data_IF_401045937177
#
_entry.id   IF_401045937177
#
_cell.length_a   1.000
_cell.length_b   1.000
_cell.length_c   1.000
_cell.angle_alpha   90.00
_cell.angle_beta   90.00
_cell.angle_gamma   90.00
#
_symmetry.space_group_name_H-M   'P 1'
#
loop_
_entity.id
_entity.type
_entity.pdbx_description
1 polymer ?
#
# COMPACT_ATOMS: atom_id res chain seq x y z
N UNK A 1 92.61 -10.14 55.54
CA UNK A 1 91.51 -10.28 55.78
C UNK A 1 90.66 -8.47 54.87
N UNK A 2 89.97 -9.40 53.92
CA UNK A 2 88.85 -8.15 52.85
C UNK A 2 87.76 -8.55 53.23
N UNK A 3 86.64 -7.46 53.52
CA UNK A 3 85.31 -8.29 53.59
C UNK A 3 84.75 -7.70 52.34
N UNK A 4 83.92 -8.75 51.15
CA UNK A 4 83.13 -8.70 50.63
C UNK A 4 81.89 -8.08 50.65
N UNK A 5 80.92 -7.08 50.68
CA UNK A 5 79.84 -6.64 50.54
C UNK A 5 79.37 -6.94 49.11
N UNK A 6 78.08 -7.47 49.39
CA UNK A 6 77.17 -7.93 48.35
C UNK A 6 76.10 -7.14 48.01
N UNK A 7 76.29 -6.32 47.28
CA UNK A 7 74.51 -5.14 46.85
C UNK A 7 73.78 -6.29 46.45
N UNK A 8 72.50 -6.26 47.01
CA UNK A 8 71.16 -6.85 46.46
C UNK A 8 70.49 -5.85 45.70
N UNK A 9 70.26 -5.62 44.19
CA UNK A 9 69.31 -4.66 43.45
C UNK A 9 68.05 -5.88 43.59
N UNK A 10 66.68 -4.92 43.84
CA UNK A 10 65.69 -5.84 44.11
C UNK A 10 65.24 -5.12 42.57
N UNK A 11 64.82 -5.40 41.48
CA UNK A 11 64.32 -4.97 41.01
C UNK A 11 62.63 -5.18 41.13
N UNK A 12 61.75 -4.02 41.20
CA UNK A 12 60.78 -4.48 41.57
C UNK A 12 59.72 -4.18 39.99
N UNK A 13 59.31 -5.03 39.86
CA UNK A 13 58.25 -5.44 38.46
C UNK A 13 57.00 -5.14 39.10
N UNK A 14 56.60 -3.90 38.43
CA UNK A 14 55.03 -3.28 38.97
C UNK A 14 54.55 -3.65 37.77
N UNK A 15 53.69 -4.74 37.88
CA UNK A 15 52.56 -5.32 37.55
C UNK A 15 51.35 -4.58 37.01
N UNK A 16 51.38 -3.59 36.42
CA UNK A 16 49.77 -3.11 35.88
C UNK A 16 49.10 -3.91 35.06
N UNK A 17 48.35 -4.30 36.22
CA UNK A 17 47.25 -5.22 35.25
C UNK A 17 46.05 -4.03 34.71
N UNK A 18 45.99 -4.13 33.52
CA UNK A 18 44.83 -3.90 32.98
C UNK A 18 43.78 -4.28 32.75
N UNK A 19 42.84 -3.93 34.16
CA UNK A 19 41.70 -4.20 34.15
C UNK A 19 40.37 -4.33 32.41
N UNK A 20 40.65 -4.95 31.75
CA UNK A 20 39.94 -4.83 30.25
C UNK A 20 38.55 -4.90 31.00
N UNK A 21 37.90 -3.99 32.15
CA UNK A 21 36.49 -4.34 31.59
C UNK A 21 35.73 -4.61 30.53
N UNK A 22 34.96 -5.53 30.44
CA UNK A 22 34.09 -5.98 29.28
C UNK A 22 33.19 -5.25 29.61
N UNK A 23 33.32 -3.98 28.18
CA UNK A 23 31.88 -3.13 28.26
C UNK A 23 30.62 -4.39 28.23
N UNK A 24 30.47 -4.78 28.92
CA UNK A 24 29.02 -5.17 29.04
C UNK A 24 28.13 -4.43 27.34
N UNK A 25 28.33 -4.82 26.23
CA UNK A 25 27.60 -4.19 24.99
C UNK A 25 25.93 -3.99 25.70
N UNK A 26 25.50 -3.27 25.97
CA UNK A 26 23.95 -3.11 26.82
C UNK A 26 23.11 -3.35 24.95
N UNK A 27 22.34 -4.53 25.63
CA UNK A 27 21.12 -5.07 24.93
C UNK A 27 20.31 -3.92 24.06
N UNK A 28 20.74 -3.98 22.49
CA UNK A 28 19.88 -3.57 22.11
C UNK A 28 17.97 -3.63 22.23
N UNK A 29 17.83 -1.77 22.42
CA UNK A 29 16.19 -2.13 22.48
C UNK A 29 15.70 -2.92 21.39
N UNK A 30 14.51 -3.81 21.97
CA UNK A 30 13.45 -4.34 20.39
C UNK A 30 12.35 -3.91 20.41
N UNK A 31 11.97 -3.90 19.19
CA UNK A 31 10.77 -3.82 18.60
C UNK A 31 10.40 -4.30 17.99
N UNK A 32 8.65 -4.58 17.48
CA UNK A 32 8.30 -5.85 16.98
C UNK A 32 7.76 -5.05 16.05
N UNK A 33 7.36 -4.87 14.87
CA UNK A 33 6.80 -5.09 13.82
C UNK A 33 6.49 -5.68 12.89
N UNK A 34 4.33 -5.84 12.95
CA UNK A 34 3.82 -6.80 12.02
C UNK A 34 3.64 -6.07 10.85
N UNK A 35 3.90 -6.67 9.64
CA UNK A 35 3.33 -6.66 8.04
C UNK A 35 2.77 -7.53 7.59
N UNK A 36 2.43 -7.46 6.47
CA UNK A 36 1.19 -7.92 5.72
C UNK A 36 2.30 -8.25 4.13
N UNK A 37 3.54 -8.04 3.92
CA UNK A 37 3.90 -8.22 2.70
C UNK A 37 4.59 -9.94 2.60
N UNK A 38 4.04 -10.55 1.70
CA UNK A 38 4.40 -11.46 1.60
C UNK A 38 5.57 -11.86 -0.13
N UNK A 39 6.26 -12.97 0.23
CA UNK A 39 7.26 -13.19 -1.21
C UNK A 39 7.86 -12.53 -1.40
N UNK A 40 7.98 -11.57 -2.57
CA UNK A 40 9.01 -10.55 -3.03
C UNK A 40 8.57 -9.22 -2.11
N UNK A 41 7.75 -8.77 -1.90
CA UNK A 41 7.67 -7.70 -0.90
C UNK A 41 8.09 -7.84 0.40
N UNK A 42 7.70 -9.57 0.93
CA UNK A 42 8.58 -9.77 2.18
C UNK A 42 10.10 -9.62 2.59
N UNK A 43 10.47 -10.12 1.14
CA UNK A 43 11.85 -9.87 1.07
C UNK A 43 12.27 -8.35 1.32
N UNK A 44 11.74 -7.85 0.63
CA UNK A 44 11.85 -6.28 0.45
C UNK A 44 11.81 -5.40 2.23
N UNK A 45 10.73 -6.14 2.58
CA UNK A 45 10.47 -5.93 4.39
C UNK A 45 11.80 -5.95 5.41
N UNK A 46 12.20 -6.77 4.74
CA UNK A 46 13.31 -8.01 5.54
C UNK A 46 14.89 -7.42 4.77
N UNK A 47 15.07 -7.07 3.92
CA UNK A 47 15.98 -5.94 3.53
C UNK A 47 16.24 -4.55 4.12
N UNK A 48 14.91 -3.85 4.36
CA UNK A 48 15.10 -2.72 4.69
C UNK A 48 15.05 -2.21 6.38
N UNK A 49 14.81 -3.59 7.02
CA UNK A 49 14.66 -3.94 8.54
C UNK A 49 16.58 -4.36 8.75
N UNK A 50 16.73 -5.39 7.86
CA UNK A 50 18.36 -5.28 8.20
C UNK A 50 19.08 -4.38 7.72
N UNK A 51 18.88 -3.70 7.13
CA UNK A 51 19.77 -2.32 6.70
C UNK A 51 19.56 -1.11 7.79
N UNK A 52 18.09 -1.17 8.52
CA UNK A 52 18.28 0.04 9.72
C UNK A 52 19.23 -0.82 10.91
N UNK A 53 18.85 -2.29 11.09
CA UNK A 53 19.52 -3.05 12.14
C UNK A 53 21.02 -3.53 11.79
N UNK A 54 21.87 -2.66 11.16
CA UNK A 54 23.19 -2.71 10.29
C UNK A 54 23.55 -1.57 10.54
N UNK A 55 23.08 -0.43 10.28
CA UNK A 55 23.04 1.18 10.53
C UNK A 55 23.53 1.69 11.70
N UNK A 56 23.09 1.28 12.67
CA UNK A 56 23.56 1.66 14.39
C UNK A 56 23.38 0.07 15.22
N UNK A 57 23.76 0.46 16.45
CA UNK A 57 23.59 -0.31 17.92
C UNK A 57 22.76 -0.37 18.79
N UNK A 58 21.97 0.37 18.61
CA UNK A 58 21.18 0.59 19.88
C UNK A 58 20.22 0.28 19.74
N UNK A 59 19.04 -0.69 18.32
CA UNK A 59 18.12 -0.53 18.61
C UNK A 59 17.75 -2.05 17.57
N UNK A 60 16.98 -2.98 18.03
CA UNK A 60 16.98 -4.16 16.74
C UNK A 60 15.02 -3.98 16.63
N UNK A 61 15.02 -4.19 15.11
CA UNK A 61 13.56 -4.25 14.69
C UNK A 61 13.55 -5.86 14.20
N UNK A 62 12.30 -6.20 14.63
CA UNK A 62 11.83 -7.90 14.44
C UNK A 62 10.46 -7.36 13.89
N UNK A 63 10.51 -7.61 12.06
CA UNK A 63 9.41 -7.41 11.39
C UNK A 63 9.08 -9.00 11.48
N UNK A 64 7.92 -9.19 11.71
CA UNK A 64 6.66 -10.44 11.16
C UNK A 64 5.95 -10.12 10.54
N UNK A 65 5.67 -10.83 9.62
CA UNK A 65 4.63 -11.47 8.75
C UNK A 65 2.88 -11.80 9.75
N UNK A 66 2.30 -11.29 9.42
CA UNK A 66 1.01 -11.63 10.08
C UNK A 66 0.16 -11.96 8.68
N UNK A 67 0.07 -12.53 8.13
CA UNK A 67 -1.10 -12.57 7.02
C UNK A 67 -1.39 -11.36 5.66
N UNK A 68 -1.69 -11.11 5.13
CA UNK A 68 -2.40 -10.27 4.29
C UNK A 68 -2.82 -9.42 5.17
N UNK A 69 -3.40 -8.05 4.39
CA UNK A 69 -3.52 -6.99 5.38
C UNK A 69 -5.25 -7.11 6.43
N UNK A 70 -6.16 -7.77 5.49
CA UNK A 70 -7.10 -7.69 6.38
C UNK A 70 -6.71 -8.87 7.70
N UNK A 71 -5.69 -9.82 7.78
CA UNK A 71 -5.41 -10.73 8.55
C UNK A 71 -4.73 -9.98 9.59
N UNK A 72 -3.51 -9.06 9.32
CA UNK A 72 -2.67 -8.20 9.74
C UNK A 72 -3.78 -7.37 11.01
N UNK A 73 -4.79 -6.45 10.21
CA UNK A 73 -5.59 -5.57 11.10
C UNK A 73 -6.21 -6.12 12.25
N UNK A 74 -6.94 -7.78 11.78
CA UNK A 74 -7.88 -8.48 12.68
C UNK A 74 -6.77 -8.46 13.57
N UNK A 75 -5.86 -9.59 13.32
CA UNK A 75 -4.48 -9.85 14.61
C UNK A 75 -4.46 -8.99 15.48
N UNK A 76 -3.93 -7.25 15.03
CA UNK A 76 -3.80 -6.24 15.63
C UNK A 76 -5.19 -5.70 16.81
N UNK A 77 -6.18 -5.92 16.20
CA UNK A 77 -7.03 -5.38 17.09
C UNK A 77 -7.02 -6.39 18.48
N UNK A 78 -7.25 -7.79 17.79
CA UNK A 78 -7.25 -9.03 18.98
C UNK A 78 -6.28 -8.40 20.01
N UNK A 79 -4.84 -8.27 19.43
CA UNK A 79 -3.57 -8.25 20.46
C UNK A 79 -4.00 -7.51 21.15
N UNK A 80 -4.11 -6.39 20.59
CA UNK A 80 -4.62 -4.76 21.61
C UNK A 80 -5.16 -4.97 22.91
N UNK A 81 -6.84 -5.92 22.28
CA UNK A 81 -7.17 -6.15 23.84
C UNK A 81 -6.69 -6.98 24.43
N UNK A 82 -5.91 -8.05 24.00
CA UNK A 82 -5.18 -8.76 24.85
C UNK A 82 -4.09 -8.45 25.90
N UNK A 83 -3.76 -7.17 25.38
CA UNK A 83 -2.30 -6.39 25.30
C UNK A 83 -0.65 -7.37 25.29
N UNK A 84 -1.31 -8.08 23.87
CA UNK A 84 0.15 -8.65 23.39
C UNK A 84 0.48 -7.99 22.03
N UNK A 85 -0.24 -6.81 21.52
CA UNK A 85 0.54 -5.84 20.44
C UNK A 85 1.61 -5.40 19.81
N UNK A 86 2.32 -5.46 19.13
CA UNK A 86 3.60 -4.93 18.87
C UNK A 86 3.59 -3.47 18.99
N UNK A 87 4.52 -2.98 18.76
CA UNK A 87 5.42 -1.19 19.18
C UNK A 87 4.69 -0.63 17.41
N UNK A 88 5.10 -1.69 16.39
CA UNK A 88 4.37 -1.16 15.11
C UNK A 88 3.39 -1.99 14.39
N UNK A 89 2.23 -1.45 13.58
CA UNK A 89 1.66 -2.26 12.90
C UNK A 89 1.56 -1.55 11.50
N UNK A 90 1.96 -2.48 10.30
CA UNK A 90 1.05 -2.04 9.05
C UNK A 90 -0.09 -2.27 9.22
N UNK A 91 -0.80 -0.98 8.32
CA UNK A 91 -2.06 -1.06 7.82
C UNK A 91 -2.77 -0.63 6.64
N UNK A 92 -3.23 -1.18 6.26
CA UNK A 92 -3.68 -0.46 4.70
C UNK A 92 -4.91 0.39 4.63
N UNK A 93 -4.86 1.11 3.69
CA UNK A 93 -5.63 2.32 3.74
C UNK A 93 -7.36 2.25 4.37
N UNK A 94 -7.78 1.14 3.96
CA UNK A 94 -9.26 0.66 4.36
C UNK A 94 -9.11 0.85 5.86
N UNK A 95 -8.23 0.41 6.60
CA UNK A 95 -8.31 0.77 8.17
C UNK A 95 -8.19 1.90 8.73
N UNK A 96 -8.05 2.56 8.01
CA UNK A 96 -7.66 4.53 8.29
C UNK A 96 -8.45 4.45 9.12
N UNK A 97 -9.67 4.72 9.17
CA UNK A 97 -10.75 5.59 9.84
C UNK A 97 -10.61 4.22 11.41
N UNK A 98 -10.65 3.26 11.02
CA UNK A 98 -10.67 2.26 12.32
C UNK A 98 -9.87 2.54 13.31
N UNK A 99 -8.45 2.41 12.61
CA UNK A 99 -7.29 2.80 13.72
C UNK A 99 -7.28 4.76 14.07
N UNK A 100 -7.66 5.42 13.37
CA UNK A 100 -8.68 6.86 14.33
C UNK A 100 -9.45 6.89 15.07
N UNK A 101 -10.25 5.93 14.84
CA UNK A 101 -11.05 5.72 15.83
C UNK A 101 -11.29 5.25 17.20
N UNK A 102 -9.99 4.19 17.18
CA UNK A 102 -9.69 3.18 18.02
C UNK A 102 -8.79 3.33 19.45
N UNK A 103 -8.97 4.86 19.65
CA UNK A 103 -8.02 5.11 20.68
C UNK A 103 -6.54 4.73 21.22
N UNK A 104 -6.37 3.13 20.13
CA UNK A 104 -5.01 2.35 20.72
C UNK A 104 -3.99 3.44 19.88
N UNK A 105 -4.07 3.87 19.18
CA UNK A 105 -2.86 4.47 18.14
C UNK A 105 -2.17 5.64 19.10
N UNK A 106 -0.58 5.86 19.34
CA UNK A 106 0.02 6.93 19.55
C UNK A 106 0.79 7.63 17.67
N UNK A 107 -0.13 8.94 17.98
CA UNK A 107 -0.16 9.92 16.34
C UNK A 107 1.63 10.15 16.39
N UNK A 108 1.67 9.81 15.06
CA UNK A 108 3.11 9.67 14.45
C UNK A 108 3.59 10.92 14.27
N UNK A 109 3.12 12.36 14.31
CA UNK A 109 3.09 13.30 14.60
C UNK A 109 3.84 13.89 15.89
N UNK A 110 3.09 13.09 16.61
CA UNK A 110 2.86 13.62 18.16
C UNK A 110 4.85 12.72 18.86
N UNK A 111 4.27 11.18 18.39
CA UNK A 111 5.52 10.66 19.02
C UNK A 111 7.03 11.46 18.18
N UNK A 112 7.09 11.59 17.04
CA UNK A 112 8.45 12.78 16.46
C UNK A 112 8.19 13.58 17.02
N UNK A 113 7.47 14.45 17.44
CA UNK A 113 7.84 15.81 18.12
C UNK A 113 8.34 15.34 19.34
N UNK A 114 7.47 14.77 20.49
CA UNK A 114 8.09 14.13 21.96
C UNK A 114 9.11 13.34 21.85
N UNK A 115 9.58 13.15 20.59
CA UNK A 115 11.19 12.38 20.58
C UNK A 115 12.39 13.38 20.08
N UNK A 116 12.05 14.81 19.81
CA UNK A 116 12.53 15.51 19.17
C UNK A 116 12.94 15.51 17.54
N UNK A 117 12.42 14.50 16.95
CA UNK A 117 12.70 14.16 15.75
C UNK A 117 12.15 15.24 14.65
N UNK A 118 12.90 15.57 13.91
CA UNK A 118 12.56 16.55 13.12
C UNK A 118 12.18 15.80 11.72
N UNK A 119 10.61 16.26 11.36
CA UNK A 119 10.56 15.74 9.56
C UNK A 119 9.77 16.74 8.92
N UNK A 120 10.16 16.70 7.59
CA UNK A 120 9.59 17.89 7.19
C UNK A 120 8.24 17.61 6.06
N UNK A 121 7.73 17.57 7.04
CA UNK A 121 5.54 16.83 6.88
C UNK A 121 5.51 17.71 5.51
N UNK A 122 5.92 19.03 4.81
CA UNK A 122 5.27 19.64 4.15
C UNK A 122 5.64 18.96 2.52
N UNK A 123 7.26 17.96 2.82
CA UNK A 123 7.80 17.20 1.77
C UNK A 123 6.84 15.66 1.14
N UNK A 124 5.89 15.75 2.19
CA UNK A 124 4.87 14.73 1.79
C UNK A 124 4.16 15.19 0.83
N UNK A 125 3.94 14.16 -0.33
CA UNK A 125 3.34 13.87 -1.49
C UNK A 125 1.61 13.96 -0.85
N UNK A 126 1.00 15.02 -1.65
CA UNK A 126 -0.31 15.82 -1.13
C UNK A 126 -1.00 14.20 -0.60
N UNK A 127 -1.59 13.87 -1.81
CA UNK A 127 -2.75 13.04 -1.91
C UNK A 127 -2.33 11.28 -0.70
N UNK A 128 -1.08 11.24 -0.68
CA UNK A 128 -0.96 10.53 0.36
C UNK A 128 -0.65 11.00 1.75
N UNK A 129 -0.32 12.58 1.65
CA UNK A 129 -0.34 13.08 2.89
C UNK A 129 -2.33 13.37 3.71
N UNK A 130 -3.01 14.19 2.52
CA UNK A 130 -3.87 13.85 3.49
C UNK A 130 -4.92 12.69 4.00
N UNK A 131 -4.40 11.51 3.00
CA UNK A 131 -5.18 10.49 3.49
C UNK A 131 -4.85 9.69 5.05
N UNK A 132 -3.73 10.05 5.35
CA UNK A 132 -3.41 9.55 6.65
C UNK A 132 -3.49 10.95 7.75
N UNK A 133 -4.08 11.98 7.41
CA UNK A 133 -3.62 13.08 8.24
C UNK A 133 -5.35 12.95 9.28
N UNK A 134 -5.52 13.68 9.94
CA UNK A 134 -6.67 14.49 10.55
C UNK A 134 -6.05 15.80 11.21
N UNK A 135 -7.12 16.95 10.82
CA UNK A 135 -6.73 18.37 11.18
C UNK A 135 -4.90 18.71 10.79
N UNK A 136 -5.02 18.48 9.67
CA UNK A 136 -3.70 18.08 8.93
C UNK A 136 -2.38 17.59 9.35
N UNK A 137 -2.39 16.91 10.59
CA UNK A 137 -1.14 16.09 11.09
C UNK A 137 -1.36 14.52 10.45
N UNK A 138 -0.32 14.04 10.37
CA UNK A 138 -0.17 12.90 10.06
C UNK A 138 -0.01 12.01 11.41
N UNK A 139 -1.39 10.95 11.36
CA UNK A 139 -1.74 9.85 12.21
C UNK A 139 -1.01 8.56 12.34
N UNK A 140 -0.22 8.16 11.00
CA UNK A 140 0.62 7.32 10.61
C UNK A 140 1.77 7.60 9.94
N UNK A 141 2.80 6.52 10.19
CA UNK A 141 3.84 7.15 8.64
C UNK A 141 3.37 6.66 6.89
N UNK A 142 2.92 7.00 6.51
CA UNK A 142 3.09 6.15 4.91
C UNK A 142 4.45 5.51 4.58
N UNK A 143 4.25 4.07 4.33
CA UNK A 143 5.13 3.39 4.13
C UNK A 143 5.04 2.76 2.21
N UNK A 144 4.30 2.36 2.04
CA UNK A 144 4.17 1.32 1.16
C UNK A 144 2.43 1.98 -0.28
N UNK A 145 2.78 3.13 -0.66
CA UNK A 145 1.73 3.69 -1.50
C UNK A 145 1.52 3.54 -2.89
N UNK A 146 0.78 2.90 -3.21
CA UNK A 146 0.30 2.68 -4.91
C UNK A 146 -1.11 3.19 -5.19
N UNK A 147 -1.16 2.81 -6.58
CA UNK A 147 -2.35 3.63 -7.06
C UNK A 147 -2.42 2.34 -8.24
N UNK A 148 -4.01 1.54 -8.71
CA UNK A 148 -3.96 1.05 -9.63
C UNK A 148 -3.93 1.40 -11.11
N UNK A 149 -3.54 0.76 -11.57
CA UNK A 149 -3.31 0.94 -13.53
C UNK A 149 -3.43 -0.19 -13.92
N UNK A 150 -3.61 0.46 -15.46
CA UNK A 150 -3.67 -0.28 -16.65
C UNK A 150 -2.42 -1.49 -16.36
N UNK A 151 -2.13 -2.75 -17.34
CA UNK A 151 -1.20 -3.25 -17.70
C UNK A 151 -1.58 -3.99 -19.03
N UNK A 152 -0.63 -3.92 -19.70
CA UNK A 152 -0.64 -4.84 -21.24
C UNK A 152 -0.08 -5.93 -21.23
N UNK A 153 -0.60 -6.40 -22.25
CA UNK A 153 0.74 -7.16 -22.66
C UNK A 153 0.78 -7.33 -24.19
N UNK A 154 2.03 -6.68 -24.81
CA UNK A 154 2.50 -6.20 -25.62
C UNK A 154 3.26 -6.83 -26.54
N UNK A 155 3.46 -8.41 -26.26
CA UNK A 155 4.02 -9.34 -27.36
C UNK A 155 2.33 -9.64 -27.71
N UNK A 156 1.38 -9.80 -26.71
CA UNK A 156 0.04 -10.17 -27.23
C UNK A 156 -0.71 -9.41 -28.09
N UNK A 157 -0.59 -8.02 -27.90
CA UNK A 157 -0.65 -6.78 -28.57
C UNK A 157 -0.20 -6.89 -29.82
N UNK A 158 1.20 -7.10 -30.41
CA UNK A 158 1.49 -7.10 -31.33
C UNK A 158 1.23 -8.41 -32.10
N UNK A 159 0.80 -9.64 -31.67
CA UNK A 159 0.76 -10.64 -32.52
C UNK A 159 -0.93 -11.01 -33.05
N UNK A 160 -1.54 -9.73 -31.89
CA UNK A 160 -2.91 -9.55 -32.56
C UNK A 160 -3.15 -8.05 -33.75
N UNK A 161 -2.49 -7.40 -34.00
CA UNK A 161 -2.05 -6.32 -35.16
C UNK A 161 -2.06 -4.73 -34.44
N UNK A 162 -2.25 -5.01 -33.23
CA UNK A 162 -2.49 -3.80 -32.54
C UNK A 162 -0.97 -2.99 -32.13
N UNK A 163 -0.88 -1.73 -32.07
CA UNK A 163 -0.25 -1.31 -31.52
C UNK A 163 0.46 -1.60 -30.41
N UNK A 164 1.71 -2.33 -30.31
CA UNK A 164 2.50 -2.30 -28.40
C UNK A 164 2.80 -1.09 -27.67
N UNK A 165 2.56 0.21 -28.55
CA UNK A 165 3.34 1.18 -27.67
C UNK A 165 2.00 2.26 -27.20
N UNK A 166 0.69 1.88 -27.30
CA UNK A 166 -0.38 2.49 -27.36
C UNK A 166 -1.12 1.80 -26.62
N UNK A 167 -1.02 2.32 -24.71
CA UNK A 167 -2.27 1.53 -24.21
C UNK A 167 -3.96 1.51 -24.48
N UNK A 168 -4.64 1.31 -24.08
CA UNK A 168 -6.31 1.17 -24.00
C UNK A 168 -6.60 2.68 -22.93
N UNK A 169 -6.96 3.17 -23.69
CA UNK A 169 -7.42 4.64 -22.67
C UNK A 169 -9.32 4.37 -22.29
N UNK A 170 -10.27 3.96 -22.48
CA UNK A 170 -11.36 3.71 -22.18
C UNK A 170 -11.75 2.38 -22.40
N UNK A 171 -12.69 2.24 -21.73
CA UNK A 171 -13.73 0.65 -22.02
C UNK A 171 -13.68 0.18 -22.96
N UNK A 172 -14.26 1.05 -24.40
CA UNK A 172 -14.32 0.74 -25.21
C UNK A 172 -13.03 0.27 -26.48
N UNK A 173 -12.08 0.79 -25.86
CA UNK A 173 -10.35 0.94 -26.29
C UNK A 173 -10.19 -1.12 -25.78
N UNK A 174 -10.58 -1.24 -24.22
CA UNK A 174 -9.68 -2.02 -23.61
C UNK A 174 -10.96 -3.29 -24.34
N UNK A 175 -12.28 -3.21 -24.71
CA UNK A 175 -13.28 -4.33 -25.32
C UNK A 175 -12.58 -4.42 -26.53
N UNK A 176 -12.20 -3.53 -27.50
CA UNK A 176 -11.79 -3.64 -29.09
C UNK A 176 -10.03 -4.24 -28.91
N UNK A 177 -9.41 -4.11 -27.69
CA UNK A 177 -8.73 -4.77 -28.14
C UNK A 177 -8.45 -5.70 -27.36
N UNK A 178 -8.86 -6.42 -26.23
CA UNK A 178 -9.49 -7.49 -25.68
C UNK A 178 -9.77 -8.60 -26.64
N UNK A 179 -10.73 -7.98 -27.84
CA UNK A 179 -11.87 -9.08 -28.66
C UNK A 179 -10.25 -9.22 -29.74
N UNK A 180 -9.78 -8.45 -30.01
CA UNK A 180 -8.56 -8.80 -31.02
C UNK A 180 -7.36 -9.73 -30.75
N UNK A 181 -6.81 -9.53 -29.23
CA UNK A 181 -6.05 -10.65 -28.59
C UNK A 181 -6.63 -12.03 -29.08
N UNK A 182 -7.70 -11.81 -28.39
CA UNK A 182 -8.46 -13.38 -27.87
C UNK A 182 -8.62 -13.93 -29.71
N UNK A 183 -9.24 -13.01 -30.56
CA UNK A 183 -9.42 -13.77 -31.90
C UNK A 183 -8.26 -14.08 -32.58
N UNK A 184 -7.23 -13.78 -32.05
CA UNK A 184 -5.83 -14.40 -32.30
C UNK A 184 -5.27 -15.32 -31.60
N UNK A 185 -5.73 -15.94 -30.35
CA UNK A 185 -5.44 -16.81 -29.48
C UNK A 185 -3.78 -16.17 -28.67
N UNK A 186 -3.70 -15.20 -29.00
CA UNK A 186 -2.39 -14.36 -28.67
C UNK A 186 -2.43 -14.34 -27.21
N UNK A 187 -3.49 -14.76 -25.92
CA UNK A 187 -3.85 -14.42 -25.02
C UNK A 187 -4.90 -15.30 -24.39
N UNK A 188 -4.96 -16.08 -23.64
CA UNK A 188 -6.32 -16.52 -22.75
C UNK A 188 -6.81 -15.97 -22.42
N UNK A 189 -7.14 -14.82 -21.77
CA UNK A 189 -8.20 -13.92 -21.31
C UNK A 189 -7.90 -12.74 -21.84
N UNK A 190 -8.93 -11.84 -21.82
CA UNK A 190 -9.02 -10.58 -22.69
C UNK A 190 -8.74 -9.85 -21.35
N UNK A 191 -9.71 -9.23 -20.24
CA UNK A 191 -9.02 -8.83 -19.40
C UNK A 191 -9.54 -9.58 -17.78
N UNK A 192 -8.49 -8.64 -17.34
CA UNK A 192 -8.95 -9.26 -15.85
C UNK A 192 -8.26 -8.10 -14.82
N UNK A 193 -8.73 -8.31 -13.44
CA UNK A 193 -8.70 -7.34 -12.41
C UNK A 193 -8.08 -7.61 -11.04
N UNK A 194 -7.39 -7.35 -10.49
CA UNK A 194 -7.07 -7.56 -9.04
C UNK A 194 -7.33 -6.04 -7.75
N UNK A 195 -7.76 -7.01 -6.96
CA UNK A 195 -8.19 -5.65 -5.28
C UNK A 195 -9.65 -5.37 -5.99
N UNK A 196 -10.70 -6.30 -6.66
CA UNK A 196 -11.50 -5.93 -7.68
C UNK A 196 -12.71 -4.63 -6.80
N UNK A 197 -12.66 -4.63 -5.46
CA UNK A 197 -13.22 -3.35 -4.46
C UNK A 197 -12.80 -2.14 -5.01
N UNK A 198 -11.49 -2.87 -4.41
CA UNK A 198 -10.88 -1.22 -4.62
C UNK A 198 -10.77 -0.53 -6.38
N UNK A 199 -10.18 -1.20 -7.41
CA UNK A 199 -9.70 -1.42 -8.47
C UNK A 199 -10.95 -0.70 -9.65
N UNK A 200 -12.37 -1.42 -9.02
CA UNK A 200 -13.58 -1.39 -10.23
C UNK A 200 -14.78 -0.54 -9.58
N UNK A 201 -14.74 -0.29 -8.19
CA UNK A 201 -15.62 0.52 -7.72
C UNK A 201 -15.11 1.87 -6.88
N UNK A 202 -14.17 1.73 -5.87
CA UNK A 202 -13.49 3.18 -5.40
C UNK A 202 -12.46 3.67 -6.48
N UNK A 203 -11.44 2.97 -7.30
CA UNK A 203 -11.05 4.18 -7.92
C UNK A 203 -11.95 4.60 -9.21
N UNK A 204 -12.87 4.13 -9.96
CA UNK A 204 -13.45 4.43 -10.73
C UNK A 204 -14.32 5.51 -10.48
N UNK A 205 -14.98 5.40 -9.02
CA UNK A 205 -16.22 6.28 -8.89
C UNK A 205 -15.07 7.60 -9.01
N UNK A 206 -13.81 7.50 -7.99
CA UNK A 206 -12.90 9.06 -7.52
C UNK A 206 -12.10 9.78 -8.81
N UNK A 207 -11.99 8.44 -10.22
CA UNK A 207 -11.29 8.84 -11.01
C UNK A 207 -12.40 8.99 -12.01
N UNK A 208 -13.39 9.25 -12.19
CA UNK A 208 -15.00 9.50 -12.58
C UNK A 208 -15.79 10.80 -12.33
N UNK A 209 -14.51 11.57 -10.84
CA UNK A 209 -15.10 12.87 -10.36
C UNK A 209 -16.87 12.24 -9.35
N UNK A 210 -17.07 11.08 -9.05
CA UNK A 210 -18.65 10.32 -8.74
C UNK A 210 -17.82 10.13 -7.37
N UNK A 211 -19.01 10.49 -6.11
CA UNK A 211 -19.16 10.00 -4.58
C UNK A 211 -19.22 8.92 -4.61
N UNK A 212 -17.98 8.26 -3.93
CA UNK A 212 -18.20 6.44 -3.52
C UNK A 212 -19.43 6.69 -1.97
N UNK A 213 -18.92 7.69 -1.04
CA UNK A 213 -19.63 7.89 -0.45
C UNK A 213 -20.19 9.21 0.33
N UNK A 214 -21.32 9.68 0.85
CA UNK A 214 -21.63 10.78 1.54
C UNK A 214 -20.46 11.43 1.94
N UNK A 215 -20.70 12.71 2.84
CA UNK A 215 -19.81 13.22 3.62
C UNK A 215 -18.25 13.53 3.18
N UNK A 216 -18.08 13.43 2.02
CA UNK A 216 -16.89 13.66 1.15
C UNK A 216 -15.98 12.10 1.24
N UNK A 217 -16.81 11.37 0.56
CA UNK A 217 -16.18 10.10 1.09
C UNK A 217 -15.55 9.39 2.51
N UNK A 218 -16.49 10.32 3.65
CA UNK A 218 -16.12 10.08 5.23
C UNK A 218 -15.36 10.75 5.43
N UNK A 219 -14.66 11.66 4.80
CA UNK A 219 -13.80 12.62 5.31
C UNK A 219 -13.85 13.77 5.88
N UNK A 220 -15.38 14.05 5.91
CA UNK A 220 -16.25 15.46 6.93
C UNK A 220 -17.61 14.83 7.53
N UNK A 221 -17.20 13.58 8.16
CA UNK A 221 -18.36 12.52 9.17
C UNK A 221 -17.98 11.14 9.00
N UNK A 222 -18.75 10.57 9.95
CA UNK A 222 -18.33 9.11 10.45
C UNK A 222 -19.76 8.60 9.93
N UNK A 223 -20.97 9.34 10.16
CA UNK A 223 -22.38 9.00 9.98
C UNK A 223 -22.51 8.73 7.98
N UNK A 224 -21.51 7.83 7.42
CA UNK A 224 -21.49 7.76 6.08
C UNK A 224 -22.45 6.76 5.42
N UNK A 225 -22.65 7.25 4.33
CA UNK A 225 -23.70 6.42 3.25
C UNK A 225 -23.14 5.99 1.89
N UNK A 226 -23.10 4.74 1.81
CA UNK A 226 -22.71 4.10 0.42
C UNK A 226 -23.43 5.18 -0.87
N UNK A 227 -22.83 5.67 -1.50
CA UNK A 227 -23.56 6.05 -3.42
C UNK A 227 -23.19 5.48 -4.46
N UNK A 228 -22.70 3.97 -4.60
CA UNK A 228 -21.93 3.66 -5.31
C UNK A 228 -23.18 2.75 -6.53
N UNK A 229 -24.41 2.70 -6.03
CA UNK A 229 -25.34 2.22 -6.79
C UNK A 229 -26.11 3.18 -7.80
N UNK A 230 -25.40 4.21 -8.45
CA UNK A 230 -26.53 5.01 -8.94
C UNK A 230 -25.21 4.66 -10.55
N UNK A 231 -25.74 5.48 -11.27
CA UNK A 231 -25.39 5.49 -12.88
C UNK A 231 -24.46 4.86 -13.25
N UNK A 232 -23.14 5.67 -12.85
CA UNK A 232 -21.83 5.04 -13.04
C UNK A 232 -21.03 3.76 -12.60
N UNK A 233 -22.20 3.23 -11.11
CA UNK A 233 -21.63 1.86 -10.59
C UNK A 233 -22.49 1.31 -11.46
N UNK A 234 -23.34 1.10 -11.66
CA UNK A 234 -24.42 0.43 -12.64
C UNK A 234 -23.89 0.46 -13.61
N UNK A 235 -23.32 1.34 -14.75
CA UNK A 235 -22.53 0.95 -16.13
C UNK A 235 -21.14 0.16 -16.02
N UNK A 236 -20.50 0.83 -14.82
CA UNK A 236 -19.37 -0.33 -14.61
C UNK A 236 -19.75 -2.14 -14.37
N UNK A 237 -20.80 -1.96 -13.57
CA UNK A 237 -21.19 -3.75 -13.68
C UNK A 237 -21.62 -4.06 -14.93
N UNK A 238 -22.90 -3.34 -15.29
CA UNK A 238 -23.13 -4.01 -16.69
C UNK A 238 -21.95 -4.21 -17.72
N UNK A 239 -20.82 -3.17 -18.06
CA UNK A 239 -20.23 -3.88 -18.70
C UNK A 239 -19.49 -5.40 -18.24
N UNK A 240 -18.91 -4.97 -17.13
CA UNK A 240 -18.36 -6.36 -16.87
C UNK A 240 -18.51 -7.96 -16.72
N UNK A 241 -20.46 -7.36 -16.43
CA UNK A 241 -21.04 -8.56 -16.68
C UNK A 241 -21.30 -9.00 -17.78
N UNK A 242 -21.70 -8.25 -18.61
CA UNK A 242 -21.72 -8.67 -20.11
C UNK A 242 -20.43 -9.37 -20.87
N UNK A 243 -19.05 -8.71 -20.23
CA UNK A 243 -17.87 -9.08 -20.72
C UNK A 243 -17.38 -10.43 -19.89
N UNK A 244 -18.21 -10.62 -18.86
CA UNK A 244 -17.52 -12.07 -17.89
C UNK A 244 -18.40 -13.09 -19.19
N UNK A 245 -19.92 -12.57 -19.11
CA UNK A 245 -21.04 -13.65 -20.07
C UNK A 245 -19.83 -13.84 -21.64
N UNK A 246 -19.44 -12.58 -22.31
CA UNK A 246 -18.52 -12.52 -23.69
C UNK A 246 -17.36 -13.61 -23.45
N UNK A 247 -16.79 -13.78 -22.51
CA UNK A 247 -15.74 -14.67 -22.24
C UNK A 247 -14.39 -13.27 -22.28
N UNK A 248 -14.68 -11.85 -22.32
CA UNK A 248 -13.96 -10.67 -22.72
C UNK A 248 -13.04 -10.61 -20.70
N UNK A 249 -14.06 -10.45 -20.11
CA UNK A 249 -13.97 -10.65 -18.78
C UNK A 249 -13.23 -11.98 -18.30
N UNK A 250 -12.54 -12.25 -17.11
CA UNK A 250 -12.35 -13.16 -16.34
C UNK A 250 -12.07 -12.53 -15.36
N UNK A 251 -12.78 -12.92 -14.12
CA UNK A 251 -12.92 -12.76 -12.63
C UNK A 251 -12.16 -13.56 -12.39
N UNK A 252 -10.89 -12.89 -11.96
CA UNK A 252 -9.67 -14.11 -10.75
C UNK A 252 -9.88 -14.34 -9.69
N UNK A 253 -10.69 -13.46 -9.08
CA UNK A 253 -10.95 -13.90 -7.50
C UNK A 253 -10.58 -12.42 -6.87
N UNK A 254 -11.04 -12.63 -5.42
CA UNK A 254 -10.59 -11.54 -4.53
C UNK A 254 -9.53 -11.14 -4.01
N UNK A 255 -9.04 -9.56 -3.68
CA UNK A 255 -7.83 -9.29 -3.50
C UNK A 255 -6.72 -9.57 -4.96
N UNK A 256 -5.27 -9.49 -4.49
CA UNK A 256 -4.56 -9.48 -5.05
C UNK A 256 -4.69 -11.09 -6.61
N UNK A 257 -5.53 -11.97 -6.76
CA UNK A 257 -5.38 -12.98 -7.22
C UNK A 257 -5.43 -12.89 -8.32
N UNK A 258 -5.91 -11.94 -9.37
CA UNK A 258 -5.65 -11.20 -10.73
C UNK A 258 -4.38 -11.01 -11.44
N UNK A 259 -3.28 -10.83 -10.30
CA UNK A 259 -1.83 -10.41 -10.49
C UNK A 259 -1.24 -11.77 -11.13
N UNK A 260 -1.66 -12.45 -10.85
CA UNK A 260 -0.78 -13.98 -11.46
C UNK A 260 -1.54 -14.37 -12.78
N UNK A 261 -2.68 -14.07 -13.41
CA UNK A 261 -2.31 -14.24 -14.91
C UNK A 261 -1.90 -12.83 -16.03
N UNK A 262 -1.67 -11.90 -14.86
CA UNK A 262 -1.16 -10.83 -15.36
C UNK A 262 0.67 -11.49 -15.66
N UNK A 263 1.30 -11.66 -14.67
CA UNK A 263 2.77 -12.12 -14.60
C UNK A 263 2.82 -13.04 -15.44
N UNK A 264 2.01 -13.70 -15.90
CA UNK A 264 2.11 -15.46 -16.55
C UNK A 264 2.27 -15.07 -17.89
N UNK A 265 1.52 -13.40 -18.71
CA UNK A 265 1.35 -13.14 -19.62
C UNK A 265 -0.23 -14.08 -20.27
N UNK A 266 -0.67 -14.63 -19.62
CA UNK A 266 -2.01 -15.19 -19.44
C UNK A 266 -2.99 -14.33 -19.84
N UNK A 267 -3.22 -13.31 -19.52
CA UNK A 267 -4.11 -11.85 -19.37
C UNK A 267 -3.77 -10.91 -20.43
N UNK A 268 -4.48 -10.71 -21.44
CA UNK A 268 -4.05 -8.93 -22.70
C UNK A 268 -3.65 -7.95 -21.85
N UNK A 269 -5.31 -7.53 -20.66
CA UNK A 269 -5.22 -6.47 -20.30
C UNK A 269 -5.62 -6.49 -18.84
N UNK A 270 -4.37 -6.24 -17.72
CA UNK A 270 -5.28 -5.80 -16.90
C UNK A 270 -5.40 -4.67 -15.71
N UNK A 271 -6.27 -4.18 -14.98
CA UNK A 271 -5.86 -3.21 -13.92
C UNK A 271 -5.46 -4.01 -12.53
N UNK A 272 -4.15 -2.93 -11.92
CA UNK A 272 -3.50 -4.31 -10.64
C UNK A 272 -2.82 -3.22 -10.01
N UNK A 273 -2.07 -3.28 -8.53
CA UNK A 273 -1.84 -2.41 -8.18
C UNK A 273 -0.30 -2.06 -9.17
N UNK A 274 0.17 -0.64 -8.77
CA UNK A 274 1.58 -0.44 -9.10
C UNK A 274 2.33 -0.92 -8.39
N UNK A 275 2.34 -1.41 -7.24
CA UNK A 275 3.27 -2.54 -6.87
C UNK A 275 3.44 -3.70 -7.36
N UNK A 276 2.83 -4.67 -8.35
CA UNK A 276 3.24 -5.22 -9.56
C UNK A 276 3.90 -5.31 -10.53
N UNK A 277 4.05 -3.62 -10.50
CA UNK A 277 5.53 -3.43 -11.67
C UNK A 277 7.01 -4.21 -11.29
N UNK A 278 7.51 -4.27 -9.98
CA UNK A 278 8.65 -4.43 -9.06
C UNK A 278 8.32 -6.20 -9.41
N UNK A 279 7.38 -6.94 -9.67
CA UNK A 279 7.09 -8.49 -9.39
C UNK A 279 7.38 -8.86 -11.26
N UNK A 280 6.57 -7.96 -12.15
CA UNK A 280 6.67 -7.90 -12.99
C UNK A 280 8.37 -7.94 -14.21
N UNK A 281 8.82 -6.75 -13.75
CA UNK A 281 9.87 -6.18 -14.07
C UNK A 281 11.32 -7.77 -13.93
N UNK A 282 10.93 -8.39 -12.86
CA UNK A 282 12.00 -9.68 -12.38
C UNK A 282 11.37 -11.45 -13.18
N UNK A 283 10.22 -11.09 -13.32
CA UNK A 283 9.39 -12.44 -13.33
C UNK A 283 8.85 -12.50 -14.63
N UNK A 284 8.68 -11.49 -15.91
CA UNK A 284 7.99 -11.73 -16.97
C UNK A 284 9.01 -11.87 -17.78
N UNK A 285 8.22 -13.04 -18.91
CA UNK A 285 8.80 -13.10 -20.17
C UNK A 285 8.30 -12.54 -21.18
N UNK A 286 7.46 -11.61 -21.46
CA UNK A 286 7.13 -11.40 -22.44
C UNK A 286 7.19 -9.67 -22.52
N UNK A 287 7.11 -8.70 -23.30
CA UNK A 287 7.47 -7.76 -23.25
C UNK A 287 5.93 -7.10 -22.66
N UNK A 288 5.82 -6.03 -21.67
CA UNK A 288 4.15 -5.63 -20.98
C UNK A 288 4.95 -4.40 -20.95
N UNK A 289 3.89 -3.49 -21.20
CA UNK A 289 3.60 -2.19 -20.12
C UNK A 289 2.41 -1.80 -19.58
N UNK A 290 2.50 -0.52 -19.17
CA UNK A 290 1.59 0.14 -18.46
C UNK A 290 0.40 1.27 -19.19
N UNK A 291 -0.57 1.53 -18.58
CA UNK A 291 -1.03 2.89 -19.10
C UNK A 291 -2.23 3.21 -17.64
N UNK A 292 -3.18 4.50 -18.06
CA UNK A 292 -3.86 4.98 -17.03
C UNK A 292 -4.86 4.23 -16.37
N UNK A 293 -5.44 4.21 -15.64
CA UNK A 293 -7.06 3.65 -15.26
C UNK A 293 -7.98 4.36 -16.99
N UNK A 294 -8.59 3.63 -17.01
CA UNK A 294 -9.62 3.61 -18.14
C UNK A 294 -10.49 4.80 -17.85
N UNK A 295 -11.37 5.51 -18.77
CA UNK A 295 -12.51 6.52 -18.48
C UNK A 295 -13.65 5.64 -18.78
N UNK A 296 -14.59 6.39 -18.23
CA UNK A 296 -16.02 5.96 -19.32
C UNK A 296 -16.75 7.25 -19.50
N UNK A 297 -16.50 7.05 -20.92
CA UNK A 297 -17.59 8.37 -21.82
C UNK A 297 -18.57 8.99 -20.92
N UNK A 298 -18.52 10.63 -20.89
CA UNK A 298 -19.47 10.59 -20.44
C UNK A 298 -19.35 11.64 -18.84
N UNK A 299 -18.35 11.08 -18.18
CA UNK A 299 -17.84 11.74 -16.83
C UNK A 299 -16.67 12.65 -16.91
N UNK A 300 -16.52 13.81 -15.68
CA UNK A 300 -15.64 14.28 -15.72
C UNK A 300 -14.12 13.52 -15.29
N UNK A 301 -13.03 14.20 -15.36
CA UNK A 301 -12.17 13.48 -15.08
C UNK A 301 -11.42 14.23 -13.46
N UNK A 302 -11.57 12.78 -12.37
CA UNK A 302 -11.05 13.36 -11.20
C UNK A 302 -9.89 13.03 -11.41
N UNK A 303 -9.63 12.17 -10.14
CA UNK A 303 -8.26 11.92 -9.63
C UNK A 303 -8.24 10.03 -9.20
N UNK A 304 -7.22 9.29 -9.34
CA UNK A 304 -7.07 7.83 -8.53
C UNK A 304 -6.84 8.29 -7.37
N UNK A 305 -7.26 7.30 -6.17
CA UNK A 305 -7.08 7.22 -5.16
C UNK A 305 -5.69 6.33 -4.50
N UNK A 306 -4.92 6.55 -3.59
CA UNK A 306 -4.25 5.53 -2.74
C UNK A 306 -4.40 4.61 -2.39
N UNK A 307 -3.75 3.59 -2.76
CA UNK A 307 -3.38 2.05 -1.83
C UNK A 307 -2.47 2.10 -1.53
N UNK A 308 -2.56 0.85 -0.63
CA UNK A 308 -1.45 0.67 -0.33
C UNK A 308 -1.09 0.21 1.67
N UNK A 309 -0.33 1.07 2.40
CA UNK A 309 -0.45 0.88 4.00
C UNK A 309 0.17 1.67 4.53
N UNK A 310 0.75 2.08 5.81
CA UNK A 310 0.73 2.75 6.23
C UNK A 310 1.66 2.18 7.62
N UNK A 311 1.82 2.97 8.50
CA UNK A 311 2.91 2.50 9.68
C UNK A 311 2.06 2.56 10.96
N UNK A 312 1.73 2.49 11.68
CA UNK A 312 0.99 2.60 12.70
C UNK A 312 1.70 2.01 14.37
N UNK A 313 1.81 3.28 15.26
CA UNK A 313 2.43 3.19 16.69
C UNK A 313 1.36 3.33 17.63
N UNK A 314 1.55 2.33 18.04
CA UNK A 314 0.50 1.26 19.13
C UNK A 314 0.93 1.82 20.93
N UNK A 315 0.15 2.23 21.59
CA UNK A 315 -0.11 3.02 22.74
C UNK A 315 0.24 1.45 23.79
N UNK A 316 0.91 2.21 25.35
CA UNK A 316 0.80 0.76 25.63
C UNK A 316 2.30 0.24 25.90
N UNK A 317 3.54 0.79 25.17
CA UNK A 317 4.92 0.68 25.84
C UNK A 317 5.92 1.35 26.21
N UNK A 318 6.74 0.79 26.50
CA UNK A 318 7.87 1.93 27.27
C UNK A 318 8.65 2.86 26.17
N UNK A 319 9.06 4.01 27.16
CA UNK A 319 9.74 5.18 26.35
C UNK A 319 10.83 4.98 25.50
N UNK A 320 11.76 3.73 26.07
CA UNK A 320 12.67 3.18 25.09
C UNK A 320 12.52 3.01 23.60
N UNK A 321 11.50 1.99 23.75
CA UNK A 321 10.74 1.36 22.47
C UNK A 321 10.12 2.82 21.55
N UNK A 322 9.33 3.23 22.22
CA UNK A 322 8.89 4.52 21.32
C UNK A 322 10.13 5.60 21.15
N UNK A 323 11.40 5.44 21.79
CA UNK A 323 12.23 6.23 20.98
C UNK A 323 12.81 5.50 20.27
N UNK A 324 13.32 3.87 20.10
CA UNK A 324 13.19 3.45 18.67
C UNK A 324 12.60 2.95 18.01
N UNK A 325 11.40 3.06 17.58
CA UNK A 325 10.26 3.25 16.90
C UNK A 325 10.36 4.84 16.10
N UNK A 326 10.54 5.47 16.83
CA UNK A 326 10.53 6.97 16.41
C UNK A 326 11.85 6.75 15.46
N UNK A 327 13.21 6.55 15.72
CA UNK A 327 14.72 6.25 14.87
C UNK A 327 14.57 5.64 13.65
N UNK A 328 13.20 4.11 13.63
CA UNK A 328 12.84 3.22 13.16
C UNK A 328 12.44 4.18 11.92
N UNK A 329 11.27 5.42 12.28
CA UNK A 329 10.11 5.72 11.23
C UNK A 329 10.98 6.64 10.04
N UNK A 330 12.19 7.48 11.36
CA UNK A 330 13.24 8.61 11.02
C UNK A 330 13.92 7.84 9.93
N UNK A 331 14.55 6.94 10.07
CA UNK A 331 15.23 5.98 9.04
C UNK A 331 14.28 5.62 7.52
N UNK A 332 13.32 4.94 7.73
CA UNK A 332 12.35 4.89 6.58
C UNK A 332 12.11 6.17 6.07
N UNK A 333 11.82 7.00 6.73
CA UNK A 333 11.59 8.92 6.28
C UNK A 333 12.56 9.51 5.36
N UNK A 334 14.28 8.79 5.07
CA UNK A 334 15.28 9.26 4.50
C UNK A 334 14.76 8.99 3.06
N UNK A 335 15.16 10.27 2.47
CA UNK A 335 14.81 9.97 0.85
C UNK A 335 15.67 8.86 0.43
N UNK A 336 16.77 8.62 0.50
CA UNK A 336 17.42 7.56 0.20
C UNK A 336 16.90 6.29 0.56
N UNK A 337 16.07 5.42 1.37
CA UNK A 337 15.74 4.92 1.99
C UNK A 337 14.51 4.42 1.24
N UNK A 338 13.41 5.72 1.04
CA UNK A 338 12.55 6.12 0.30
C UNK A 338 12.58 5.87 -1.34
N UNK A 339 13.52 6.37 -2.06
CA UNK A 339 14.01 6.05 -3.13
C UNK A 339 14.48 4.56 -3.73
N UNK A 340 14.77 3.91 -2.37
CA UNK A 340 15.44 1.94 -2.84
C UNK A 340 14.40 1.56 -2.41
N UNK A 341 13.19 1.86 -1.71
CA UNK A 341 12.03 0.93 -1.60
C UNK A 341 11.27 1.12 -2.72
N UNK A 342 10.94 2.44 -3.68
CA UNK A 342 10.16 2.72 -4.56
C UNK A 342 10.92 1.85 -6.24
N UNK A 343 12.29 1.83 -6.04
CA UNK A 343 13.28 1.23 -7.13
C UNK A 343 12.95 -0.26 -6.93
N UNK A 344 12.66 -0.75 -5.77
CA UNK A 344 12.74 -2.18 -5.72
C UNK A 344 11.72 -2.82 -5.51
N UNK A 345 10.20 -2.03 -5.31
CA UNK A 345 8.84 -2.28 -5.04
C UNK A 345 7.91 -2.80 -6.12
N UNK A 346 7.92 -1.41 -6.71
CA UNK A 346 7.01 -0.30 -7.42
C UNK A 346 5.96 0.78 -7.14
N UNK A 347 5.75 0.57 -5.28
CA UNK A 347 5.70 1.68 -5.06
C UNK A 347 6.31 3.13 -5.03
N UNK A 348 5.14 4.00 -5.20
CA UNK A 348 5.57 5.25 -5.38
C UNK A 348 6.29 6.14 -4.93
N UNK A 349 7.32 7.22 -5.07
CA UNK A 349 7.56 7.43 -3.48
C UNK A 349 7.06 8.65 -2.74
N UNK A 350 7.02 8.79 -1.33
CA UNK A 350 5.98 9.20 -0.49
C UNK A 350 6.27 10.73 -0.76
N UNK A 351 7.58 11.66 -0.64
CA UNK A 351 7.96 12.70 -0.93
C UNK A 351 8.71 12.96 -1.67
N UNK A 352 8.65 14.37 -1.88
CA UNK A 352 9.58 14.97 -3.23
C UNK A 352 10.84 14.81 -2.86
N UNK A 353 11.18 14.74 -1.68
CA UNK A 353 13.01 14.54 -1.56
C UNK A 353 13.47 12.81 -2.02
N UNK A 354 12.61 11.85 -1.92
CA UNK A 354 12.70 10.98 -2.22
C UNK A 354 12.49 10.72 -4.01
N UNK A 355 12.24 11.70 -4.76
CA UNK A 355 11.76 11.56 -6.02
C UNK A 355 12.91 12.73 -6.20
N UNK A 356 13.81 13.48 -6.16
CA UNK A 356 14.93 14.07 -5.84
C UNK A 356 16.12 12.83 -6.12
N UNK A 357 16.07 12.29 -5.29
CA UNK A 357 17.50 11.25 -4.94
C UNK A 357 17.36 9.83 -5.77
N UNK A 358 16.25 9.53 -6.29
CA UNK A 358 16.22 8.95 -7.75
C UNK A 358 17.40 9.35 -8.70
N UNK A 359 17.75 8.47 -9.64
CA UNK A 359 18.72 9.21 -10.64
C UNK A 359 18.06 9.62 -11.65
N UNK A 360 18.61 10.87 -12.25
CA UNK A 360 17.85 12.00 -13.35
C UNK A 360 17.17 10.95 -14.39
N UNK A 361 17.67 9.94 -14.81
CA UNK A 361 16.72 9.44 -16.38
C UNK A 361 16.07 7.90 -15.30
N UNK A 362 16.11 7.67 -14.01
CA UNK A 362 15.14 6.63 -13.77
C UNK A 362 13.80 6.44 -14.24
N UNK A 363 13.41 7.45 -14.26
CA UNK A 363 11.77 7.15 -15.06
C UNK A 363 11.74 7.23 -16.29
N UNK A 364 12.56 7.90 -17.43
CA UNK A 364 13.06 7.72 -19.10
C UNK A 364 13.18 6.27 -19.09
N UNK A 365 14.02 5.36 -18.12
CA UNK A 365 14.23 4.10 -18.03
C UNK A 365 13.93 3.07 -17.29
N UNK A 366 12.26 3.41 -16.60
CA UNK A 366 11.92 2.75 -15.94
C UNK A 366 10.35 3.37 -16.22
N UNK A 367 9.69 3.59 -17.35
CA UNK A 367 8.56 4.08 -17.59
C UNK A 367 7.67 3.47 -17.30
N UNK A 368 7.29 2.21 -16.60
CA UNK A 368 5.96 1.75 -16.28
C UNK A 368 6.31 2.09 -14.91
N UNK A 369 7.02 2.45 -14.02
CA UNK A 369 7.14 3.42 -12.59
C UNK A 369 6.71 4.72 -12.88
N UNK A 370 6.95 5.10 -13.69
CA UNK A 370 6.50 6.56 -14.14
C UNK A 370 4.91 6.62 -14.34
N UNK A 371 4.19 5.89 -14.94
CA UNK A 371 2.74 5.47 -15.04
C UNK A 371 2.14 6.11 -13.47
N UNK A 372 2.19 5.50 -12.61
CA UNK A 372 1.64 5.90 -11.71
C UNK A 372 1.65 6.85 -10.95
N UNK A 373 3.01 7.15 -10.89
CA UNK A 373 3.60 8.57 -10.49
C UNK A 373 2.40 9.95 -11.44
N UNK A 374 2.58 9.40 -12.69
CA UNK A 374 1.90 10.36 -12.85
C UNK A 374 0.66 10.57 -13.20
N UNK A 375 -0.19 9.58 -12.86
CA UNK A 375 -1.73 9.18 -12.91
C UNK A 375 -2.53 10.11 -11.43
N UNK A 376 -1.48 9.96 -10.37
CA UNK A 376 -2.05 10.42 -9.41
C UNK A 376 -1.48 11.82 -9.05
N UNK A 377 -0.74 12.32 -9.47
CA UNK A 377 -0.09 13.31 -9.32
C UNK A 377 -0.38 14.59 -10.73
N UNK A 378 -1.26 14.44 -11.54
CA UNK A 378 -1.30 14.73 -12.61
C UNK A 378 -2.90 14.95 -12.48
N UNK A 379 -3.90 14.69 -11.90
CA UNK A 379 -5.18 14.53 -11.85
C UNK A 379 -5.80 15.68 -10.63
N UNK A 380 -6.45 16.49 -10.76
CA UNK A 380 -7.10 17.91 -9.54
C UNK A 380 -7.67 16.64 -8.58
N UNK A 381 -7.06 16.82 -7.31
CA UNK A 381 -7.84 16.26 -6.23
C UNK A 381 -9.07 17.01 -5.96
N UNK A 382 -10.08 16.12 -5.84
CA UNK A 382 -11.77 17.00 -5.44
C UNK A 382 -12.16 16.35 -4.24
N UNK A 383 -12.97 16.60 -3.63
CA UNK A 383 -13.86 15.83 -2.47
C UNK A 383 -14.39 14.34 -3.06
N UNK A 384 -14.49 14.69 -4.11
CA UNK A 384 -14.67 12.81 -4.28
C UNK A 384 -13.24 12.34 -4.46
N UNK A 385 -12.04 12.66 -4.82
CA UNK A 385 -11.27 11.86 -5.32
C UNK A 385 -9.84 12.28 -4.24
N UNK A 386 -10.36 12.59 -3.18
CA UNK A 386 -9.17 12.91 -1.87
C UNK A 386 -8.84 11.76 -1.54
N UNK A 387 -9.60 10.59 -1.40
CA UNK A 387 -9.57 9.45 -1.18
C UNK A 387 -11.05 8.83 0.05
N UNK A 388 -10.89 7.85 0.53
CA UNK A 388 -12.24 6.94 0.65
C UNK A 388 -11.81 6.50 2.46
N UNK A 389 -12.11 7.36 2.98
CA UNK A 389 -11.95 6.58 4.73
C UNK A 389 -13.53 6.35 5.36
N UNK A 390 -14.08 5.37 5.79
CA UNK A 390 -14.95 4.86 5.97
C UNK A 390 -14.54 3.90 6.85
N UNK A 391 -15.65 3.52 8.42
CA UNK A 391 -15.47 3.11 9.30
C UNK A 391 -15.93 1.47 9.28
N UNK A 392 -15.06 0.45 9.65
CA UNK A 392 -15.09 -0.81 9.34
C UNK A 392 -15.18 -1.00 7.85
N UNK A 393 -14.38 -0.48 7.04
CA UNK A 393 -14.16 0.01 5.94
C UNK A 393 -14.01 -2.08 5.16
N UNK A 394 -13.02 -2.44 5.63
CA UNK A 394 -12.41 -3.97 5.31
C UNK A 394 -14.28 -4.78 5.49
N UNK A 395 -15.05 -5.15 6.25
CA UNK A 395 -15.99 -5.51 5.91
C UNK A 395 -17.14 -5.11 4.90
N UNK A 396 -16.64 -3.50 4.73
CA UNK A 396 -17.74 -2.82 3.26
C UNK A 396 -16.81 -3.47 2.31
N UNK A 397 -16.02 -3.46 1.67
CA UNK A 397 -15.00 -4.30 0.78
C UNK A 397 -15.69 -5.96 0.72
N UNK A 398 -15.79 -6.24 1.82
CA UNK A 398 -16.12 -8.39 1.80
C UNK A 398 -17.72 -7.78 1.29
N UNK A 399 -18.70 -7.09 1.53
CA UNK A 399 -20.24 -7.26 0.89
C UNK A 399 -19.66 -6.71 -0.83
N UNK A 400 -19.31 -5.29 -0.58
CA UNK A 400 -19.21 -4.94 -2.45
C UNK A 400 -18.54 -6.48 -3.27
N UNK A 401 -17.84 -7.20 -2.66
CA UNK A 401 -16.98 -8.16 -3.77
C UNK A 401 -17.51 -9.22 -3.45
N UNK A 402 -18.71 -9.23 -2.62
CA UNK A 402 -19.61 -10.84 -2.31
C UNK A 402 -20.68 -10.33 -3.53
N UNK A 403 -20.87 -8.98 -3.71
CA UNK A 403 -22.16 -8.55 -4.33
C UNK A 403 -21.98 -8.73 -6.03
N UNK A 404 -20.59 -8.42 -6.12
CA UNK A 404 -19.25 -8.16 -7.63
C UNK A 404 -19.45 -10.04 -8.38
N UNK A 405 -19.56 -10.92 -7.49
CA UNK A 405 -19.35 -12.15 -7.56
C UNK A 405 -20.54 -12.70 -7.96
N UNK A 406 -21.52 -12.59 -7.10
CA UNK A 406 -23.30 -12.88 -7.51
C UNK A 406 -23.30 -12.25 -9.04
N UNK A 407 -23.17 -10.94 -9.29
CA UNK A 407 -23.12 -10.24 -10.70
C UNK A 407 -22.70 -10.86 -11.42
N UNK A 408 -21.34 -11.32 -11.48
CA UNK A 408 -20.68 -11.96 -12.53
C UNK A 408 -20.66 -13.88 -12.37
N UNK A 409 -21.49 -14.08 -11.59
CA UNK A 409 -21.96 -15.49 -11.66
C UNK A 409 -23.62 -15.23 -12.11
N UNK A 410 -24.27 -14.41 -12.65
CA UNK A 410 -25.22 -14.20 -12.89
C UNK A 410 -26.40 -14.56 -12.04
N UNK A 411 -26.18 -14.12 -10.58
CA UNK A 411 -27.44 -14.84 -9.68
C UNK A 411 -28.12 -13.61 -8.92
N UNK A 412 -27.64 -12.07 -9.58
CA UNK A 412 -28.15 -11.23 -9.69
C UNK A 412 -27.84 -10.23 -10.86
N UNK A 413 -28.77 -9.56 -10.83
CA UNK A 413 -28.70 -8.44 -11.79
C UNK A 413 -27.29 -7.37 -11.50
N UNK A 414 -26.75 -6.01 -12.26
CA UNK A 414 -26.33 -5.44 -11.88
C UNK A 414 -26.77 -4.53 -10.82
N UNK A 415 -27.59 -3.58 -11.00
CA UNK A 415 -28.57 -2.97 -9.87
C UNK A 415 -28.68 -3.79 -8.97
N UNK A 416 -28.93 -5.05 -8.73
CA UNK A 416 -29.65 -5.53 -7.35
C UNK A 416 -28.06 -5.90 -6.76
N UNK A 417 -27.63 -6.28 -7.73
CA UNK A 417 -26.03 -6.80 -6.29
C UNK A 417 -25.69 -5.64 -5.87
N UNK A 418 -25.41 -3.94 -6.88
CA UNK A 418 -24.96 -2.88 -6.00
C UNK A 418 -26.31 -2.06 -4.92
N UNK A 419 -27.70 -2.51 -5.03
CA UNK A 419 -28.62 -1.90 -4.08
C UNK A 419 -28.75 -3.02 -2.84
N UNK A 420 -28.16 -4.02 -2.76
CA UNK A 420 -27.95 -4.87 -1.52
C UNK A 420 -25.97 -4.73 -1.35
N UNK A 421 -25.79 -4.34 -1.84
CA UNK A 421 -24.46 -3.77 -1.27
C UNK A 421 -24.70 -2.63 -0.69
N UNK A 422 -25.34 -1.80 -1.22
CA UNK A 422 -25.52 -0.49 -0.33
C UNK A 422 -26.39 -0.21 1.00
N UNK A 423 -27.56 -1.53 0.86
CA UNK A 423 -28.12 -1.57 2.23
C UNK A 423 -27.18 -2.55 3.35
N UNK A 424 -26.46 -3.24 2.69
CA UNK A 424 -25.84 -4.25 3.66
C UNK A 424 -24.43 -3.60 4.37
N UNK A 425 -23.90 -2.31 3.22
CA UNK A 425 -23.08 -1.69 3.43
C UNK A 425 -23.57 -0.49 4.54
N UNK A 426 -24.23 0.20 4.35
CA UNK A 426 -25.10 1.15 5.02
C UNK A 426 -25.08 0.48 6.18
N UNK A 427 -25.79 -0.17 6.44
CA UNK A 427 -26.18 -1.48 7.83
C UNK A 427 -24.85 -1.25 8.62
N UNK A 428 -23.30 -1.93 8.25
CA UNK A 428 -22.44 -1.90 8.30
C UNK A 428 -21.46 -1.10 9.45
N UNK A 429 -21.93 0.34 8.30
CA UNK A 429 -21.37 2.01 8.54
C UNK A 429 -22.30 2.87 9.59
N UNK A 430 -23.48 2.16 9.90
CA UNK A 430 -24.16 2.47 10.51
C UNK A 430 -23.80 2.30 12.71
N UNK A 431 -23.50 0.64 12.27
CA UNK A 431 -22.91 0.34 13.41
C UNK A 431 -21.99 0.68 13.79
N UNK A 432 -20.72 0.91 12.89
CA UNK A 432 -19.29 1.04 13.53
C UNK A 432 -19.55 2.88 13.69
N UNK A 433 -20.40 3.83 13.20
CA UNK A 433 -20.51 5.35 13.47
C UNK A 433 -21.26 5.21 15.30
N UNK A 434 -22.30 4.23 15.72
CA UNK A 434 -22.57 4.25 16.75
C UNK A 434 -21.78 4.08 17.91
N UNK A 435 -20.49 3.43 17.83
CA UNK A 435 -19.88 2.96 18.62
C UNK A 435 -18.77 4.14 19.40
N UNK A 436 -19.04 5.73 18.14
CA UNK A 436 -18.14 6.18 18.92
C UNK A 436 -19.02 8.00 18.51
N UNK A 437 -20.19 7.43 18.97
CA UNK A 437 -21.01 8.54 19.51
C UNK A 437 -20.31 9.26 20.82
#
# INVERSE_FOLDING_TARGET
>A
MKKNTIVVLGLIFSLAAMYLFPTAALAKTEIIWWHAMAGFLGERVSDITTKFNSSQNDYEVKAVYKGGYPETLTAGIAAYRAKTHPQLIQVFEVGTQTMLSSGAIYPVFQLMKDQGVKINWDDFISVVKTYYSKGGNLYSMPFNSSTPILYYNKTAFEKAGLNPQVPPKTFEEIEKSAKAVLSKGAAKFGFTVSWPSWTLMENMHTWNDQPFANHNNGFSGMATELKINGKLGIQVMEILARWQKEGIFTYSGRGARGDQPTINGDCAISLASTALVGTMARTSKFDWGTGYLPKLSGYPQGNSIIGGASLWVMKGHKKEQYKAVAKFLEFLGQPEQQAWWHANTGYFPITRAAIRALPEDHFRKNSNLWTAFAQITSGKTTPNSQGIRLGNFVAVRDIIEEEMENVFSAKKTPKQGLDDTVKKGNQTLKEFASLYK
#
